data_IF_145925297440
#
_entry.id   IF_145925297440
#
_cell.length_a   1.000
_cell.length_b   1.000
_cell.length_c   1.000
_cell.angle_alpha   90.00
_cell.angle_beta   90.00
_cell.angle_gamma   90.00
#
_symmetry.space_group_name_H-M   'P 1'
#
loop_
_entity.id
_entity.type
_entity.pdbx_description
1 polymer ?
#
# COMPACT_ATOMS: atom_id res chain seq x y z
N UNK A 1 -20.43 -31.15 -8.43
CA UNK A 1 -19.90 -29.84 -8.34
C UNK A 1 -18.55 -29.47 -8.40
N UNK A 2 -17.99 -28.54 -9.42
CA UNK A 2 -16.21 -28.78 -9.66
C UNK A 2 -16.39 -27.14 -8.19
N UNK A 3 -15.53 -27.33 -7.80
CA UNK A 3 -15.10 -26.20 -6.37
C UNK A 3 -15.18 -24.78 -7.22
N UNK A 4 -15.57 -24.12 -7.13
CA UNK A 4 -14.95 -22.85 -7.73
C UNK A 4 -13.35 -22.46 -7.21
N UNK A 5 -12.79 -21.95 -8.05
CA UNK A 5 -11.33 -21.36 -7.91
C UNK A 5 -11.88 -20.02 -7.43
N UNK A 6 -11.83 -19.89 -6.08
CA UNK A 6 -11.51 -18.08 -5.01
C UNK A 6 -10.60 -17.80 -6.12
N UNK A 7 -10.96 -16.95 -6.90
CA UNK A 7 -9.35 -16.52 -7.52
C UNK A 7 -8.96 -15.47 -6.56
N UNK A 8 -7.63 -15.44 -6.77
CA UNK A 8 -6.88 -13.84 -5.84
C UNK A 8 -7.91 -12.72 -5.60
N UNK A 9 -8.59 -12.37 -6.93
CA UNK A 9 -8.89 -11.12 -7.21
C UNK A 9 -10.31 -11.25 -5.69
N UNK A 10 -11.17 -11.97 -5.51
CA UNK A 10 -12.36 -11.83 -4.25
C UNK A 10 -11.60 -11.39 -3.04
N UNK A 11 -10.09 -11.81 -2.59
CA UNK A 11 -9.72 -10.78 -1.56
C UNK A 11 -9.39 -9.48 -1.33
N UNK A 12 -8.94 -8.72 -2.91
CA UNK A 12 -8.44 -7.35 -2.90
C UNK A 12 -9.48 -6.27 -2.18
N UNK A 13 -8.54 -5.37 -1.13
CA UNK A 13 -9.33 -4.27 -1.11
C UNK A 13 -9.48 -3.19 -1.63
N UNK A 14 -9.82 -2.34 -1.46
CA UNK A 14 -9.97 -0.70 -2.06
C UNK A 14 -9.52 0.50 -1.28
N UNK A 15 -8.95 1.40 -1.67
CA UNK A 15 -8.34 2.20 -0.55
C UNK A 15 -9.70 3.56 -1.46
N UNK A 16 -10.14 4.24 -0.77
CA UNK A 16 -10.43 5.62 -1.05
C UNK A 16 -10.06 6.77 0.04
N UNK A 17 -9.23 7.38 -0.75
CA UNK A 17 -8.62 8.90 0.00
C UNK A 17 -9.64 9.61 -0.21
N UNK A 18 -10.19 10.36 0.82
CA UNK A 18 -11.12 11.66 0.29
C UNK A 18 -10.44 13.13 1.17
N UNK A 19 -10.58 14.25 0.49
CA UNK A 19 -10.36 15.24 1.01
C UNK A 19 -9.04 15.19 1.62
N UNK A 20 -7.83 14.93 0.31
CA UNK A 20 -6.46 14.56 0.50
C UNK A 20 -6.20 16.30 -0.38
N UNK A 21 -5.23 16.85 0.71
CA UNK A 21 -4.73 18.19 -0.15
C UNK A 21 -4.44 17.89 -1.36
N UNK A 22 -4.21 19.00 -2.95
CA UNK A 22 -3.87 18.94 -4.08
C UNK A 22 -2.55 18.82 -3.75
N UNK A 23 -1.46 19.56 -3.14
CA UNK A 23 -0.19 19.86 -3.19
C UNK A 23 0.27 18.19 -2.77
N UNK A 24 -0.42 17.76 -1.76
CA UNK A 24 0.28 16.67 -1.35
C UNK A 24 0.28 14.82 -2.95
N UNK A 25 -1.09 15.52 -3.50
CA UNK A 25 -1.04 14.83 -4.55
C UNK A 25 -0.19 15.02 -5.91
N UNK A 26 0.42 16.83 -6.01
CA UNK A 26 0.98 16.99 -6.64
C UNK A 26 2.48 16.14 -6.38
N UNK A 27 2.91 16.52 -5.33
CA UNK A 27 3.96 15.85 -4.86
C UNK A 27 4.20 14.13 -5.29
N UNK A 28 3.06 13.45 -4.66
CA UNK A 28 3.16 12.07 -5.02
C UNK A 28 3.22 12.14 -6.49
N UNK A 29 2.65 12.60 -7.07
CA UNK A 29 3.00 12.25 -8.93
C UNK A 29 4.50 12.23 -8.92
N UNK A 30 4.74 13.56 -8.77
CA UNK A 30 5.85 14.23 -8.81
C UNK A 30 7.33 13.45 -8.78
N UNK A 31 7.58 12.25 -7.54
CA UNK A 31 7.96 11.68 -6.67
C UNK A 31 8.27 10.31 -7.69
N UNK A 32 6.65 9.49 -7.64
CA UNK A 32 6.30 8.55 -8.38
C UNK A 32 6.75 8.52 -10.06
N UNK A 33 7.04 9.73 -10.78
CA UNK A 33 7.80 9.93 -12.07
C UNK A 33 8.72 9.79 -11.90
N UNK A 34 9.80 10.68 -10.87
CA UNK A 34 11.02 10.87 -11.07
C UNK A 34 11.37 9.23 -10.80
N UNK A 35 10.72 8.27 -9.73
CA UNK A 35 10.94 6.79 -9.40
C UNK A 35 10.67 6.18 -10.34
N UNK A 36 10.07 6.35 -12.29
CA UNK A 36 9.84 5.53 -12.76
C UNK A 36 8.26 4.91 -12.22
N UNK A 37 7.50 5.17 -11.34
CA UNK A 37 6.55 4.61 -10.44
C UNK A 37 5.12 5.04 -10.73
N UNK A 38 4.11 3.96 -10.78
CA UNK A 38 2.83 4.63 -10.66
C UNK A 38 2.65 5.25 -8.83
N UNK A 39 2.04 5.97 -8.65
CA UNK A 39 1.86 6.53 -7.15
C UNK A 39 1.06 5.51 -6.25
N UNK A 40 0.52 4.32 -6.86
CA UNK A 40 0.14 3.14 -6.15
C UNK A 40 1.59 2.52 -5.50
N UNK A 41 2.55 2.26 -6.72
CA UNK A 41 3.44 1.41 -6.28
C UNK A 41 4.52 2.57 -5.19
N UNK A 42 4.43 3.60 -5.15
CA UNK A 42 5.15 4.73 -4.26
C UNK A 42 4.50 4.50 -2.98
N UNK A 43 3.53 4.28 -3.20
CA UNK A 43 2.44 4.31 -1.56
C UNK A 43 3.27 3.51 -1.31
N UNK A 44 2.72 2.16 -1.63
CA UNK A 44 2.79 0.43 -1.31
C UNK A 44 4.35 0.41 -0.70
N UNK A 45 5.31 1.25 -1.30
CA UNK A 45 6.75 1.04 -1.08
C UNK A 45 7.03 1.84 0.52
N UNK A 46 5.89 2.73 0.25
CA UNK A 46 6.43 3.58 1.46
C UNK A 46 5.78 3.09 3.19
N UNK A 47 4.65 2.47 2.77
CA UNK A 47 4.17 1.29 3.73
C UNK A 47 4.96 -0.16 4.08
N UNK A 48 5.21 -0.59 3.37
CA UNK A 48 6.22 -1.45 3.35
C UNK A 48 7.32 -1.37 3.97
N UNK A 49 8.19 -0.18 4.24
CA UNK A 49 9.26 0.68 4.67
C UNK A 49 8.90 1.06 5.85
N UNK A 50 8.05 1.08 6.24
CA UNK A 50 7.25 2.10 7.76
C UNK A 50 7.25 0.61 8.58
N UNK A 51 6.61 -0.31 7.73
CA UNK A 51 6.92 -1.61 8.51
C UNK A 51 7.96 -2.04 9.08
N UNK A 52 8.50 -2.68 7.78
CA UNK A 52 9.81 -3.17 8.18
C UNK A 52 10.99 -2.35 9.42
N UNK A 53 10.44 -0.68 9.49
CA UNK A 53 11.22 -0.44 10.37
C UNK A 53 10.60 -0.69 11.60
N UNK A 54 9.31 -0.67 12.05
CA UNK A 54 8.66 -0.75 12.67
C UNK A 54 9.01 -2.36 13.31
N UNK A 55 9.08 -3.13 12.31
CA UNK A 55 9.26 -4.93 12.75
C UNK A 55 11.04 -4.56 13.41
N UNK A 56 11.83 -3.93 12.81
CA UNK A 56 12.93 -3.72 13.78
C UNK A 56 12.92 -3.18 14.88
N UNK A 57 12.04 -2.40 15.54
CA UNK A 57 12.20 -1.24 16.62
C UNK A 57 10.52 -2.42 17.49
N UNK A 58 10.96 -3.46 16.86
CA UNK A 58 10.07 -4.56 17.76
C UNK A 58 8.69 -4.06 18.13
N UNK A 59 8.04 -2.95 17.19
CA UNK A 59 6.27 -2.42 17.40
C UNK A 59 5.35 -2.90 16.73
N UNK A 60 6.02 -3.81 16.01
CA UNK A 60 4.88 -4.33 14.97
C UNK A 60 4.48 -5.20 16.09
N UNK A 61 3.53 -5.75 16.68
CA UNK A 61 2.84 -6.79 17.37
C UNK A 61 3.08 -8.00 16.30
N UNK A 62 3.42 -8.91 17.17
CA UNK A 62 3.97 -10.56 16.64
C UNK A 62 2.54 -11.19 16.26
N UNK A 63 2.03 -10.94 15.17
CA UNK A 63 0.58 -11.42 14.59
C UNK A 63 0.24 -12.28 15.42
N UNK A 64 -1.04 -12.00 15.97
CA UNK A 64 -1.82 -12.67 16.62
C UNK A 64 -2.75 -13.52 15.49
N UNK A 65 -2.60 -14.04 14.89
CA UNK A 65 -3.31 -14.99 14.18
C UNK A 65 -2.70 -16.98 14.32
#
# INVERSE_FOLDING_TARGET
MPKQKVSEMEEAGVWNFREVPRDVIVKAKIEAALENKSVKALLMGLVEAHWQELDRKGLLPKTTR
#
